data_IF_943216007731
#
_entry.id   IF_943216007731
#
_cell.length_a   1.000
_cell.length_b   1.000
_cell.length_c   1.000
_cell.angle_alpha   90.00
_cell.angle_beta   90.00
_cell.angle_gamma   90.00
#
_symmetry.space_group_name_H-M   'P 1'
#
loop_
_entity.id
_entity.type
_entity.pdbx_description
1 polymer ?
#
# COMPACT_ATOMS: atom_id res chain seq x y z
N UNK A 1 22.79 -11.33 -24.97
CA UNK A 1 22.01 -11.21 -23.93
C UNK A 1 20.63 -11.34 -25.11
N UNK A 2 19.86 -12.62 -24.78
CA UNK A 2 19.01 -12.97 -25.24
C UNK A 2 17.73 -11.78 -25.38
N UNK A 3 17.02 -11.58 -26.35
CA UNK A 3 16.44 -10.32 -26.35
C UNK A 3 14.93 -11.07 -25.54
N UNK A 4 15.29 -11.19 -24.13
CA UNK A 4 13.99 -12.37 -24.18
C UNK A 4 12.90 -10.92 -23.46
N UNK A 5 11.90 -10.51 -23.90
CA UNK A 5 10.69 -9.68 -23.25
C UNK A 5 9.99 -10.32 -21.98
N UNK A 6 9.80 -9.83 -20.41
CA UNK A 6 9.00 -9.32 -19.42
C UNK A 6 8.66 -8.16 -19.16
N UNK A 7 7.57 -8.31 -18.82
CA UNK A 7 6.75 -7.05 -18.67
C UNK A 7 5.45 -7.27 -18.31
N UNK A 8 5.00 -5.78 -18.14
CA UNK A 8 3.50 -5.46 -17.46
C UNK A 8 2.69 -5.09 -18.99
N UNK A 9 1.90 -5.52 -19.18
CA UNK A 9 0.74 -4.57 -20.29
C UNK A 9 -0.22 -4.01 -19.14
N UNK A 10 -0.82 -2.67 -19.55
CA UNK A 10 -2.39 -2.19 -19.50
C UNK A 10 -2.33 -1.04 -20.30
N UNK A 11 -3.46 -0.25 -20.45
CA UNK A 11 -3.95 1.01 -21.15
C UNK A 11 -2.80 2.24 -20.37
N UNK A 12 -2.99 2.68 -18.86
CA UNK A 12 -2.02 3.44 -18.39
C UNK A 12 -0.88 2.63 -17.15
N UNK A 13 0.45 2.93 -17.17
CA UNK A 13 1.42 2.12 -16.73
C UNK A 13 2.57 3.10 -15.83
N UNK A 14 1.94 4.71 -15.66
CA UNK A 14 3.32 5.85 -15.31
C UNK A 14 3.48 5.22 -13.40
N UNK A 15 2.77 5.23 -12.75
CA UNK A 15 2.33 5.03 -11.46
C UNK A 15 2.59 3.02 -11.41
N UNK A 16 2.99 2.50 -11.72
CA UNK A 16 3.36 0.78 -11.82
C UNK A 16 4.79 0.74 -10.94
N UNK A 17 4.75 -0.16 -9.59
CA UNK A 17 5.71 -0.46 -8.97
C UNK A 17 6.46 -1.96 -9.74
N UNK A 18 5.39 -2.60 -11.04
CA UNK A 18 5.89 -4.03 -11.43
C UNK A 18 7.53 -3.61 -11.69
N UNK A 19 7.48 -3.07 -12.38
CA UNK A 19 9.47 -2.88 -12.48
C UNK A 19 10.42 -3.09 -11.75
N UNK A 20 10.30 -2.32 -10.72
CA UNK A 20 10.99 -2.13 -9.35
C UNK A 20 10.96 -3.74 -8.81
N UNK A 21 10.09 -4.32 -8.50
CA UNK A 21 9.77 -5.20 -7.68
C UNK A 21 10.28 -6.49 -8.25
N UNK A 22 10.04 -6.63 -9.70
CA UNK A 22 10.74 -7.95 -10.98
C UNK A 22 12.36 -7.10 -10.96
N UNK A 23 12.51 -6.44 -11.24
CA UNK A 23 14.33 -5.96 -11.07
C UNK A 23 14.73 -6.22 -9.92
N UNK A 24 14.15 -6.13 -8.96
CA UNK A 24 14.87 -6.17 -7.45
C UNK A 24 15.14 -7.76 -7.78
N UNK A 25 14.84 -8.65 -8.22
CA UNK A 25 15.13 -9.82 -7.77
C UNK A 25 16.18 -10.33 -9.23
N UNK A 26 16.54 -9.48 -9.61
CA UNK A 26 17.98 -9.84 -10.51
C UNK A 26 17.84 -10.83 -11.46
N UNK A 27 17.22 -10.90 -12.00
CA UNK A 27 17.27 -12.06 -12.88
C UNK A 27 16.45 -11.98 -14.41
N UNK A 28 16.00 -11.01 -14.67
CA UNK A 28 15.84 -10.43 -15.55
C UNK A 28 15.22 -8.94 -16.09
N UNK A 29 15.21 -8.39 -16.54
CA UNK A 29 14.93 -7.06 -17.87
C UNK A 29 13.36 -7.00 -17.73
N UNK A 30 12.57 -5.77 -17.20
CA UNK A 30 11.48 -6.21 -16.87
C UNK A 30 10.67 -4.45 -17.44
N UNK A 31 9.59 -4.63 -18.60
CA UNK A 31 9.15 -3.65 -19.57
C UNK A 31 7.93 -3.18 -19.01
N UNK A 32 8.00 -2.19 -19.46
CA UNK A 32 5.68 -1.34 -19.12
C UNK A 32 5.09 -1.24 -20.39
N UNK A 33 4.41 -2.06 -20.52
CA UNK A 33 3.66 -2.15 -22.57
C UNK A 33 2.52 -0.90 -22.49
N UNK A 34 2.27 0.10 -22.45
CA UNK A 34 1.08 0.88 -22.44
C UNK A 34 0.75 0.90 -23.93
N UNK A 35 -0.48 -0.35 -23.78
CA UNK A 35 -1.18 -0.26 -25.23
C UNK A 35 -2.58 -0.11 -24.78
N UNK A 36 -2.78 0.16 -26.24
CA UNK A 36 -4.33 0.72 -27.19
C UNK A 36 -5.38 -0.18 -27.01
N UNK A 37 -6.53 -0.38 -26.76
CA UNK A 37 -7.51 -1.83 -26.64
C UNK A 37 -7.60 -2.45 -27.89
N UNK A 38 -7.08 -1.88 -28.66
CA UNK A 38 -6.74 -2.58 -30.30
C UNK A 38 -5.91 -3.34 -30.91
N UNK A 39 -4.54 -2.66 -29.91
CA UNK A 39 -3.28 -3.08 -29.92
C UNK A 39 -2.91 -4.44 -29.53
N UNK A 40 -3.66 -4.40 -28.20
CA UNK A 40 -3.44 -5.39 -26.61
C UNK A 40 -3.46 -7.06 -27.56
N UNK A 41 -4.51 -7.61 -28.53
CA UNK A 41 -4.55 -8.91 -29.17
C UNK A 41 -3.56 -8.83 -29.95
N UNK A 42 -3.02 -8.20 -30.86
CA UNK A 42 -2.39 -8.24 -31.84
C UNK A 42 -0.70 -8.45 -31.16
N UNK A 43 -0.70 -7.79 -30.14
CA UNK A 43 0.90 -7.70 -28.91
C UNK A 43 0.72 -9.34 -28.64
N UNK A 44 -0.63 -9.88 -27.79
CA UNK A 44 -0.74 -11.01 -27.38
C UNK A 44 -0.34 -12.23 -28.23
N UNK A 45 -0.71 -11.86 -29.65
CA UNK A 45 -0.73 -12.86 -30.58
C UNK A 45 0.46 -13.20 -31.21
N UNK A 46 1.18 -11.90 -30.84
CA UNK A 46 2.77 -11.85 -31.72
C UNK A 46 3.61 -12.72 -31.22
N UNK A 47 2.95 -14.00 -29.71
CA UNK A 47 3.75 -14.33 -29.37
C UNK A 47 5.51 -13.97 -29.02
N UNK A 48 5.86 -12.51 -28.94
CA UNK A 48 7.29 -12.45 -28.71
C UNK A 48 7.28 -11.86 -27.32
N UNK A 49 6.98 -12.59 -26.43
CA UNK A 49 7.79 -12.38 -24.97
C UNK A 49 8.06 -13.57 -24.15
N UNK A 50 8.44 -14.11 -23.18
CA UNK A 50 8.94 -14.91 -22.27
C UNK A 50 7.61 -15.32 -20.99
N UNK A 51 7.36 -13.78 -20.30
CA UNK A 51 6.16 -13.46 -19.44
C UNK A 51 5.31 -12.39 -19.47
N UNK A 52 4.55 -12.10 -19.24
CA UNK A 52 3.66 -10.88 -18.83
C UNK A 52 2.68 -10.90 -17.73
N UNK A 53 2.59 -9.56 -16.90
CA UNK A 53 1.67 -9.26 -16.26
C UNK A 53 0.69 -8.04 -16.79
N UNK A 54 -0.31 -8.73 -16.54
CA UNK A 54 -1.75 -8.08 -17.25
C UNK A 54 -2.23 -6.94 -16.29
N UNK A 55 -2.55 -5.81 -16.53
CA UNK A 55 -3.51 -4.92 -15.30
C UNK A 55 -4.75 -4.20 -16.15
N UNK A 56 -5.35 -3.61 -15.65
CA UNK A 56 -6.58 -3.06 -15.81
C UNK A 56 -6.53 -2.29 -17.40
N UNK A 57 -7.01 -2.61 -18.12
CA UNK A 57 -8.39 -3.06 -18.25
C UNK A 57 -8.38 -4.16 -18.75
N UNK A 58 -7.25 -5.09 -19.41
CA UNK A 58 -6.80 -6.51 -20.24
C UNK A 58 -7.52 -7.68 -19.35
N UNK A 59 -7.48 -7.11 -17.69
CA UNK A 59 -7.38 -9.05 -17.39
C UNK A 59 -8.25 -9.78 -17.90
N UNK A 60 -9.20 -9.28 -18.12
CA UNK A 60 -10.69 -10.32 -18.77
C UNK A 60 -10.35 -10.36 -20.40
N UNK A 61 -9.98 -9.43 -21.00
CA UNK A 61 -9.90 -9.25 -22.17
C UNK A 61 -8.46 -10.22 -22.76
N UNK A 62 -7.64 -10.75 -22.33
CA UNK A 62 -6.47 -11.64 -22.48
C UNK A 62 -7.15 -13.12 -22.33
N UNK A 63 -8.25 -13.76 -21.59
CA UNK A 63 -8.32 -14.65 -21.55
C UNK A 63 -8.53 -15.77 -22.70
N UNK A 64 -9.43 -15.00 -23.67
CA UNK A 64 -9.48 -15.95 -24.96
C UNK A 64 -7.98 -15.36 -25.85
N UNK A 65 -7.16 -15.27 -25.45
CA UNK A 65 -5.46 -15.18 -25.80
C UNK A 65 -5.40 -16.15 -25.60
N UNK A 66 -5.61 -16.99 -24.31
CA UNK A 66 -4.53 -17.97 -23.55
C UNK A 66 -4.96 -19.58 -24.59
N UNK A 67 -3.68 -20.20 -24.45
CA UNK A 67 -4.69 -21.88 -25.28
C UNK A 67 -4.66 -22.26 -23.61
N UNK A 68 -4.42 -22.33 -22.47
CA UNK A 68 -4.94 -23.11 -21.27
C UNK A 68 -5.12 -22.01 -20.38
N UNK A 69 -6.30 -21.62 -19.42
CA UNK A 69 -6.54 -20.91 -18.03
C UNK A 69 -6.42 -21.64 -17.20
N UNK A 70 -5.81 -21.67 -16.36
CA UNK A 70 -6.00 -22.31 -14.57
C UNK A 70 -6.85 -22.17 -14.21
N UNK A 71 -7.84 -23.51 -13.54
CA UNK A 71 -9.21 -23.43 -12.76
C UNK A 71 -9.36 -22.81 -12.03
N UNK A 72 -7.84 -21.71 -11.11
CA UNK A 72 -8.39 -20.75 -10.62
C UNK A 72 -8.43 -19.29 -10.78
N UNK A 73 -7.85 -19.00 -12.31
CA UNK A 73 -8.14 -18.12 -13.10
C UNK A 73 -9.21 -17.59 -13.60
N UNK A 74 -9.78 -19.09 -14.00
CA UNK A 74 -10.82 -19.21 -14.79
C UNK A 74 -11.75 -19.08 -13.30
N UNK A 75 -12.12 -19.44 -12.24
CA UNK A 75 -12.71 -19.26 -11.40
C UNK A 75 -13.14 -17.83 -10.88
N UNK A 76 -12.03 -17.07 -10.83
CA UNK A 76 -11.82 -15.43 -10.39
C UNK A 76 -12.86 -15.07 -11.88
N UNK A 77 -12.22 -15.28 -12.82
CA UNK A 77 -12.49 -14.83 -14.27
C UNK A 77 -11.85 -13.50 -14.33
N UNK A 78 -10.80 -13.88 -14.36
CA UNK A 78 -9.60 -12.64 -14.34
C UNK A 78 -8.13 -13.20 -14.36
N UNK A 79 -7.49 -13.04 -15.50
CA UNK A 79 -6.01 -13.41 -15.40
C UNK A 79 -4.70 -12.08 -15.36
N UNK A 80 -4.15 -12.48 -14.94
CA UNK A 80 -3.01 -10.96 -14.46
C UNK A 80 -1.38 -11.13 -14.71
N UNK A 81 -1.42 -12.79 -15.17
CA UNK A 81 -0.19 -13.45 -15.72
C UNK A 81 -0.36 -13.87 -16.56
N UNK A 82 0.76 -14.30 -17.74
CA UNK A 82 0.98 -15.23 -18.93
C UNK A 82 1.90 -15.41 -18.58
N UNK A 83 2.33 -16.92 -18.97
CA UNK A 83 3.31 -17.66 -18.71
C UNK A 83 3.58 -18.80 -20.25
N UNK A 84 4.62 -19.54 -20.30
CA UNK A 84 4.83 -20.53 -21.24
C UNK A 84 5.06 -21.91 -20.48
N UNK A 85 4.03 -22.64 -20.71
CA UNK A 85 4.50 -24.16 -20.19
C UNK A 85 4.26 -25.01 -21.21
N UNK A 86 5.20 -26.06 -21.09
CA UNK A 86 5.95 -27.27 -22.24
C UNK A 86 4.47 -27.80 -22.31
N UNK A 87 4.06 -28.06 -23.53
CA UNK A 87 2.92 -29.28 -23.97
C UNK A 87 3.27 -30.50 -23.70
N UNK A 88 2.29 -31.05 -23.02
CA UNK A 88 2.32 -32.48 -22.36
C UNK A 88 2.61 -33.64 -23.94
N UNK A 89 3.75 -33.88 -23.91
CA UNK A 89 4.21 -34.75 -24.84
C UNK A 89 2.80 -35.96 -24.95
N UNK A 90 2.11 -36.27 -25.71
CA UNK A 90 1.04 -37.38 -25.89
C UNK A 90 1.40 -38.55 -25.74
N UNK A 91 1.12 -38.79 -24.27
CA UNK A 91 1.58 -39.89 -24.03
C UNK A 91 -0.24 -40.80 -23.03
N UNK A 92 -1.32 -40.87 -24.57
CA UNK A 92 -1.90 -42.27 -23.96
C UNK A 92 -3.32 -41.60 -23.20
N UNK A 93 -4.43 -41.14 -24.49
CA UNK A 93 -5.98 -41.38 -24.41
C UNK A 93 -6.07 -40.71 -22.86
N UNK A 94 -7.01 -39.55 -23.18
CA UNK A 94 -8.26 -39.54 -22.43
C UNK A 94 -8.77 -38.04 -23.07
N UNK A 95 -10.10 -38.78 -23.72
CA UNK A 95 -11.09 -37.63 -24.28
C UNK A 95 -11.03 -36.23 -23.68
N UNK A 96 -10.77 -34.92 -24.34
CA UNK A 96 -11.54 -33.66 -23.96
C UNK A 96 -12.11 -33.36 -25.08
N UNK A 97 -13.75 -33.48 -24.72
CA UNK A 97 -14.89 -32.84 -25.37
C UNK A 97 -14.69 -31.40 -24.89
N UNK A 98 -14.15 -30.40 -25.56
CA UNK A 98 -14.24 -28.86 -25.11
C UNK A 98 -13.79 -28.48 -26.30
N UNK A 99 -14.83 -27.55 -27.27
CA UNK A 99 -14.67 -26.74 -28.51
C UNK A 99 -13.56 -26.03 -28.44
N UNK A 100 -12.77 -26.14 -29.38
CA UNK A 100 -11.82 -25.64 -29.60
C UNK A 100 -12.11 -24.33 -30.65
N UNK A 101 -12.28 -23.29 -30.12
CA UNK A 101 -12.37 -21.87 -30.76
C UNK A 101 -10.89 -21.03 -30.69
N UNK A 102 -10.49 -21.08 -31.78
CA UNK A 102 -9.52 -19.92 -32.15
C UNK A 102 -8.38 -20.73 -32.00
N UNK A 103 -7.57 -20.56 -33.45
CA UNK A 103 -6.20 -21.12 -33.83
C UNK A 103 -5.33 -20.83 -33.32
N UNK A 104 -4.63 -21.51 -31.84
CA UNK A 104 -3.68 -21.77 -31.38
C UNK A 104 -2.61 -21.68 -31.81
N UNK A 105 -1.62 -20.60 -31.93
CA UNK A 105 0.15 -20.40 -32.71
C UNK A 105 0.77 -21.24 -30.61
N UNK A 106 0.97 -21.90 -31.92
CA UNK A 106 2.39 -22.94 -31.23
C UNK A 106 3.11 -22.30 -31.08
N UNK A 107 4.32 -22.24 -29.86
CA UNK A 107 5.22 -21.38 -29.81
C UNK A 107 6.29 -22.23 -30.84
N UNK A 108 7.53 -21.45 -31.58
CA UNK A 108 8.51 -22.16 -32.05
C UNK A 108 9.16 -23.05 -30.91
N UNK A 109 9.44 -22.95 -30.09
CA UNK A 109 9.77 -24.39 -28.66
C UNK A 109 8.85 -25.16 -28.44
N UNK A 110 7.49 -25.51 -29.34
CA UNK A 110 6.66 -26.23 -28.67
C UNK A 110 5.73 -26.38 -27.24
N UNK A 111 5.82 -24.68 -26.80
CA UNK A 111 5.01 -24.56 -25.53
C UNK A 111 3.52 -24.27 -26.03
N UNK A 112 2.53 -24.12 -24.49
CA UNK A 112 1.54 -23.55 -24.88
C UNK A 112 1.71 -22.21 -23.66
N UNK A 113 0.76 -21.29 -24.01
CA UNK A 113 0.66 -19.87 -23.26
C UNK A 113 -0.54 -20.25 -22.21
N UNK A 114 -0.20 -19.79 -21.29
CA UNK A 114 -1.11 -20.07 -19.72
C UNK A 114 -1.86 -18.91 -19.16
N UNK A 115 -2.88 -18.67 -19.14
CA UNK A 115 -3.35 -17.62 -18.55
C UNK A 115 -3.50 -17.84 -16.99
N UNK A 116 -2.92 -17.50 -15.60
CA UNK A 116 -3.40 -17.63 -14.48
C UNK A 116 -3.34 -16.03 -13.75
N UNK A 117 -3.55 -16.52 -12.56
CA UNK A 117 -3.97 -15.21 -11.85
C UNK A 117 -3.39 -15.34 -10.39
N UNK A 118 -2.03 -14.87 -10.63
CA UNK A 118 -1.39 -14.36 -8.89
C UNK A 118 -1.49 -13.55 -7.95
N UNK A 119 -2.75 -11.70 -8.45
CA UNK A 119 -3.20 -11.65 -7.11
C UNK A 119 -3.56 -12.43 -5.70
N UNK A 120 -4.22 -13.65 -6.16
CA UNK A 120 -4.41 -14.59 -5.33
C UNK A 120 -3.59 -14.70 -4.23
N UNK A 121 -2.81 -15.78 -4.68
CA UNK A 121 -1.39 -15.28 -3.77
C UNK A 121 -0.52 -14.72 -3.38
N UNK A 122 -0.87 -13.27 -3.96
CA UNK A 122 -0.23 -12.24 -3.24
C UNK A 122 -1.25 -11.30 -1.78
N UNK A 123 -2.75 -11.97 -2.24
CA UNK A 123 -3.62 -11.60 -1.46
C UNK A 123 -3.53 -12.68 0.18
N UNK A 124 -3.33 -13.82 -0.45
CA UNK A 124 -3.32 -14.98 0.74
C UNK A 124 -2.06 -14.42 1.24
N UNK A 125 -1.17 -13.85 0.93
CA UNK A 125 0.42 -13.92 1.51
C UNK A 125 0.29 -12.52 2.18
N UNK A 126 -0.15 -11.68 1.73
CA UNK A 126 -0.63 -10.42 2.73
C UNK A 126 -1.51 -10.40 3.77
N UNK A 127 -2.25 -11.07 4.14
CA UNK A 127 -3.55 -11.52 4.87
C UNK A 127 -2.80 -12.75 5.97
N UNK A 128 -2.22 -13.74 5.53
CA UNK A 128 -1.10 -14.70 6.45
C UNK A 128 -0.16 -13.76 6.94
N UNK A 129 0.47 -13.07 6.30
CA UNK A 129 1.37 -12.18 7.19
C UNK A 129 0.91 -10.68 8.16
N UNK A 130 -0.02 -10.66 7.86
CA UNK A 130 -0.75 -9.88 8.78
C UNK A 130 -1.12 -10.50 10.07
N UNK A 131 -1.22 -11.82 9.83
CA UNK A 131 -2.10 -13.24 10.81
C UNK A 131 -3.47 -13.18 10.86
N UNK A 132 -4.18 -12.86 9.51
CA UNK A 132 -5.83 -12.42 8.88
C UNK A 132 -6.09 -14.21 8.64
N UNK A 133 -6.66 -14.55 9.14
CA UNK A 133 -7.84 -15.54 8.84
C UNK A 133 -8.58 -15.45 8.36
N UNK A 134 -9.59 -16.13 7.80
CA UNK A 134 -10.81 -16.01 7.33
C UNK A 134 -11.55 -17.39 7.80
N UNK A 135 -11.40 -18.55 8.20
CA UNK A 135 -11.84 -19.64 8.68
C UNK A 135 -13.10 -19.45 9.29
N UNK A 136 -13.84 -19.43 9.39
CA UNK A 136 -15.58 -19.61 10.04
C UNK A 136 -15.62 -18.25 10.18
N UNK A 137 -15.47 -17.45 9.45
CA UNK A 137 -15.05 -15.69 9.74
C UNK A 137 -16.71 -15.25 8.56
N UNK A 138 -17.28 -14.20 9.37
CA UNK A 138 -17.75 -13.05 8.75
C UNK A 138 -16.95 -12.21 7.52
N UNK A 139 -16.96 -12.30 6.66
CA UNK A 139 -16.13 -11.43 5.77
C UNK A 139 -17.30 -10.55 4.94
N UNK A 140 -16.91 -9.50 5.09
CA UNK A 140 -17.49 -8.24 4.60
C UNK A 140 -16.14 -7.96 3.44
N UNK A 141 -16.74 -7.68 1.77
CA UNK A 141 -15.65 -7.34 1.12
C UNK A 141 -16.33 -5.84 0.50
N UNK A 142 -15.59 -4.64 0.47
CA UNK A 142 -16.09 -3.60 -0.12
C UNK A 142 -15.45 -3.39 -1.56
N UNK A 143 -16.45 -3.10 -2.51
CA UNK A 143 -16.47 -3.20 -3.56
C UNK A 143 -16.68 -3.88 -4.73
N UNK A 144 -17.22 -4.09 -6.19
CA UNK A 144 -17.49 -5.30 -6.52
C UNK A 144 -16.58 -5.31 -8.24
N UNK A 145 -15.20 -4.70 -8.26
CA UNK A 145 -14.52 -4.77 -9.45
C UNK A 145 -13.76 -6.00 -9.62
N UNK A 146 -12.37 -6.12 -10.68
CA UNK A 146 -11.84 -7.08 -10.19
C UNK A 146 -10.88 -8.12 -8.97
N UNK A 147 -10.10 -7.10 -8.50
CA UNK A 147 -9.86 -7.51 -7.04
C UNK A 147 -10.43 -8.13 -6.21
N UNK A 148 -11.91 -7.73 -6.44
CA UNK A 148 -13.60 -8.44 -5.08
C UNK A 148 -13.60 -9.50 -5.60
N UNK A 149 -13.46 -9.68 -7.35
CA UNK A 149 -13.74 -11.69 -7.61
C UNK A 149 -12.43 -12.60 -7.26
N UNK A 150 -11.30 -11.98 -6.88
CA UNK A 150 -10.17 -12.52 -6.33
C UNK A 150 -10.12 -12.68 -4.57
N UNK A 151 -10.31 -11.14 -4.08
CA UNK A 151 -11.22 -11.75 -2.44
C UNK A 151 -12.20 -12.08 -2.30
N UNK A 152 -13.30 -12.75 -3.01
CA UNK A 152 -14.23 -13.40 -3.07
C UNK A 152 -13.94 -15.01 -3.00
N UNK A 153 -12.97 -15.14 -3.70
CA UNK A 153 -12.41 -16.95 -3.97
C UNK A 153 -11.57 -16.88 -3.19
N UNK A 154 -10.65 -16.64 -2.30
CA UNK A 154 -9.65 -16.08 -1.41
C UNK A 154 -9.94 -16.69 -0.21
N UNK A 155 -11.39 -15.67 0.40
CA UNK A 155 -12.08 -16.13 1.35
C UNK A 155 -12.85 -17.71 1.18
N UNK A 156 -14.02 -17.65 0.21
CA UNK A 156 -14.55 -18.71 0.64
C UNK A 156 -13.02 -20.28 0.17
N UNK A 157 -12.02 -20.30 -0.39
CA UNK A 157 -11.52 -21.02 -0.14
C UNK A 157 -10.76 -21.52 1.25
N UNK A 158 -10.32 -20.53 1.60
CA UNK A 158 -10.30 -20.55 3.31
C UNK A 158 -11.01 -20.62 4.40
N UNK A 159 -12.10 -21.16 3.86
CA UNK A 159 -13.21 -21.53 4.73
C UNK A 159 -14.13 -20.04 5.57
N UNK A 160 -14.15 -19.25 4.99
CA UNK A 160 -15.15 -18.27 4.92
C UNK A 160 -16.69 -18.56 5.67
N UNK A 161 -17.12 -18.42 6.81
CA UNK A 161 -18.85 -18.91 7.13
C UNK A 161 -19.64 -17.96 6.35
N UNK A 162 -19.53 -16.73 5.90
CA UNK A 162 -20.24 -15.93 5.14
C UNK A 162 -19.52 -14.84 4.47
N UNK A 163 -19.70 -14.50 3.16
CA UNK A 163 -18.72 -13.53 2.57
C UNK A 163 -20.36 -12.75 2.38
N UNK A 164 -20.05 -11.19 2.57
CA UNK A 164 -20.90 -10.21 2.26
C UNK A 164 -19.75 -9.50 1.40
N UNK A 165 -20.87 -8.74 -0.09
CA UNK A 165 -20.15 -7.64 -0.84
C UNK A 165 -20.80 -6.68 -0.70
N UNK A 166 -20.52 -5.65 -0.20
CA UNK A 166 -20.84 -4.27 -0.16
C UNK A 166 -20.93 -3.65 -1.54
N UNK A 167 -22.40 -3.57 -2.70
CA UNK A 167 -22.27 -2.77 -3.59
C UNK A 167 -23.58 -1.44 -3.71
N UNK A 168 -22.71 -0.43 -4.39
CA UNK A 168 -23.67 0.52 -4.73
C UNK A 168 -24.83 0.44 -4.86
N UNK A 169 -24.97 -0.43 -6.38
CA UNK A 169 -25.99 -1.40 -7.05
C UNK A 169 -25.86 -2.93 -6.97
N UNK A 170 -26.28 -3.28 -5.85
CA UNK A 170 -26.71 -4.94 -5.37
C UNK A 170 -27.34 -5.65 -5.88
N UNK A 171 -28.37 -4.63 -7.08
CA UNK A 171 -29.52 -5.60 -8.03
C UNK A 171 -28.75 -5.76 -9.18
N UNK A 172 -27.77 -4.87 -9.38
CA UNK A 172 -27.07 -5.02 -11.06
C UNK A 172 -25.68 -6.01 -10.69
N UNK A 173 -24.93 -5.95 -9.43
CA UNK A 173 -24.04 -6.91 -9.09
C UNK A 173 -24.36 -8.28 -8.28
N UNK A 174 -24.76 -8.64 -9.08
CA UNK A 174 -25.25 -10.50 -9.08
C UNK A 174 -24.04 -11.15 -8.68
N UNK A 175 -23.64 -11.84 -7.78
CA UNK A 175 -22.51 -12.40 -6.82
C UNK A 175 -22.05 -13.75 -7.86
N UNK A 176 -21.25 -13.25 -8.81
CA UNK A 176 -20.35 -13.76 -9.97
C UNK A 176 -19.77 -15.00 -9.38
N UNK A 177 -19.47 -16.22 -10.02
CA UNK A 177 -18.47 -17.28 -9.87
C UNK A 177 -19.28 -18.31 -9.16
N UNK A 178 -19.19 -19.31 -10.60
CA UNK A 178 -19.93 -20.48 -10.24
C UNK A 178 -20.24 -21.65 -9.31
N UNK A 179 -18.65 -21.38 -8.28
CA UNK A 179 -18.44 -22.90 -7.31
C UNK A 179 -18.99 -22.43 -6.23
N UNK A 180 -18.86 -20.83 -5.71
CA UNK A 180 -19.04 -19.98 -4.38
C UNK A 180 -20.61 -20.04 -4.52
N UNK A 181 -21.18 -19.46 -5.31
CA UNK A 181 -22.64 -19.28 -5.67
C UNK A 181 -23.83 -20.72 -4.43
N UNK A 182 -22.75 -21.77 -5.37
CA UNK A 182 -24.12 -23.23 -4.73
C UNK A 182 -23.62 -23.32 -3.08
N UNK A 183 -22.87 -22.80 -2.41
CA UNK A 183 -22.75 -23.22 -1.11
C UNK A 183 -23.84 -21.93 -0.45
N UNK A 184 -24.49 -21.36 -0.40
CA UNK A 184 -25.11 -20.40 0.08
C UNK A 184 -24.41 -19.03 0.90
N UNK A 185 -23.06 -19.57 0.84
CA UNK A 185 -22.51 -18.73 1.85
C UNK A 185 -22.33 -17.16 1.34
N UNK A 186 -22.51 -16.26 -0.06
CA UNK A 186 -21.99 -15.38 -0.63
C UNK A 186 -23.61 -14.52 -0.60
N UNK A 187 -23.20 -13.36 -0.45
CA UNK A 187 -24.79 -12.46 -0.66
C UNK A 187 -24.01 -11.00 -0.75
N UNK A 188 -24.33 -10.16 -1.64
CA UNK A 188 -24.18 -8.98 -2.34
C UNK A 188 -25.60 -8.15 -1.01
N UNK A 189 -25.12 -6.86 -0.64
CA UNK A 189 -26.10 -6.27 -0.04
C UNK A 189 -25.81 -4.67 -0.41
N UNK A 190 -26.25 -3.57 -0.05
CA UNK A 190 -26.38 -2.52 -0.11
C UNK A 190 -25.85 -1.59 0.83
N UNK A 191 -25.13 -0.73 0.92
CA UNK A 191 -24.22 -0.06 2.13
C UNK A 191 -25.14 0.14 3.08
N UNK A 192 -26.49 0.48 2.97
CA UNK A 192 -27.68 1.01 3.87
C UNK A 192 -28.20 -0.85 4.70
N UNK A 193 -27.43 -1.70 4.31
CA UNK A 193 -28.23 -2.73 4.42
C UNK A 193 -26.45 -3.43 5.86
N UNK A 194 -25.64 -2.33 5.88
CA UNK A 194 -24.40 -2.98 6.34
C UNK A 194 -24.59 -2.94 7.91
N UNK A 195 -25.82 -2.08 8.71
CA UNK A 195 -26.32 -2.26 9.90
C UNK A 195 -26.67 -3.33 10.61
N UNK A 196 -27.18 -3.86 9.41
CA UNK A 196 -28.17 -5.42 9.73
C UNK A 196 -27.17 -6.61 10.22
N UNK A 197 -25.83 -6.50 9.44
CA UNK A 197 -25.23 -7.51 9.12
C UNK A 197 -23.67 -7.25 10.16
N UNK A 198 -23.99 -6.35 10.58
CA UNK A 198 -22.81 -5.60 11.28
C UNK A 198 -21.83 -6.37 12.07
N UNK A 199 -23.11 -7.04 12.78
CA UNK A 199 -22.55 -7.68 13.96
C UNK A 199 -22.05 -9.15 13.55
N UNK A 200 -22.38 -9.20 12.72
CA UNK A 200 -21.36 -11.30 11.93
C UNK A 200 -20.52 -10.86 10.89
N UNK A 201 -19.66 -9.65 11.31
CA UNK A 201 -18.44 -9.17 10.41
C UNK A 201 -16.80 -9.62 11.64
N UNK A 202 -16.55 -10.05 10.82
CA UNK A 202 -15.19 -10.32 11.49
C UNK A 202 -14.15 -9.86 11.04
N UNK A 203 -13.95 -10.02 9.69
CA UNK A 203 -12.61 -9.20 8.62
C UNK A 203 -13.93 -8.64 7.85
N UNK A 204 -12.78 -7.14 7.91
CA UNK A 204 -13.18 -6.00 6.20
C UNK A 204 -12.14 -5.88 5.50
N UNK A 205 -12.21 -6.02 4.06
CA UNK A 205 -11.75 -6.52 3.00
C UNK A 205 -11.77 -5.06 1.68
N UNK A 206 -11.33 -4.31 2.02
CA UNK A 206 -11.98 -2.55 0.66
C UNK A 206 -10.62 -3.32 -0.08
N UNK A 207 -11.59 -3.54 -1.41
CA UNK A 207 -11.23 -3.48 -3.10
C UNK A 207 -11.74 -2.26 -3.98
N UNK A 208 -12.08 -1.27 -3.56
CA UNK A 208 -12.45 -0.31 -3.61
C UNK A 208 -11.32 0.69 -3.65
N UNK A 209 -11.44 1.77 -4.92
CA UNK A 209 -10.45 2.49 -4.67
C UNK A 209 -9.85 3.92 -4.05
N UNK A 210 -11.25 3.82 -2.86
CA UNK A 210 -11.75 4.98 -2.05
C UNK A 210 -10.41 5.24 -1.19
N UNK A 211 -10.25 6.42 -1.14
CA UNK A 211 -9.10 6.54 0.08
C UNK A 211 -7.47 6.86 -0.45
N UNK A 212 -7.77 5.82 -1.94
CA UNK A 212 -6.53 6.32 -2.68
C UNK A 212 -5.81 7.69 -3.35
N UNK A 213 -4.45 7.73 -3.24
CA UNK A 213 -3.82 9.17 -3.70
C UNK A 213 -4.70 9.62 -5.23
N UNK A 214 -5.10 10.82 -4.92
CA UNK A 214 -4.78 11.74 -4.01
C UNK A 214 -6.04 12.16 -3.35
N UNK A 215 -6.92 11.29 -3.03
CA UNK A 215 -8.33 11.51 -2.14
C UNK A 215 -7.99 11.07 -1.25
N UNK A 216 -6.95 10.80 -0.27
CA UNK A 216 -6.32 10.75 0.84
C UNK A 216 -7.47 10.59 1.90
N UNK A 217 -7.46 10.39 3.16
CA UNK A 217 -8.38 10.30 4.41
C UNK A 217 -10.20 10.59 4.06
N UNK A 218 -9.87 9.75 2.61
CA UNK A 218 -11.67 9.25 2.48
C UNK A 218 -11.72 8.01 3.00
N UNK A 219 -12.90 7.50 3.25
CA UNK A 219 -13.24 5.90 3.99
C UNK A 219 -15.00 5.85 3.23
N UNK A 220 -15.21 4.55 3.17
CA UNK A 220 -16.39 3.85 2.87
C UNK A 220 -16.79 3.44 3.51
N UNK A 221 -16.28 3.07 4.72
CA UNK A 221 -17.55 2.17 6.51
C UNK A 221 -15.98 3.41 7.71
N UNK A 222 -17.05 3.20 8.53
CA UNK A 222 -16.18 3.54 10.08
C UNK A 222 -16.43 1.83 10.32
N UNK A 223 -14.78 1.80 10.78
CA UNK A 223 -14.77 0.27 11.56
C UNK A 223 -15.81 0.48 12.97
N UNK A 224 -15.49 1.73 13.46
CA UNK A 224 -16.63 1.69 15.02
C UNK A 224 -18.39 0.95 14.76
N UNK A 225 -18.29 0.69 13.02
CA UNK A 225 -19.99 0.59 13.26
C UNK A 225 -20.04 -0.89 13.32
N UNK A 226 -18.79 -1.47 13.20
CA UNK A 226 -18.56 -3.17 13.17
C UNK A 226 -18.17 -3.43 14.64
N UNK A 227 -18.67 -3.44 15.71
CA UNK A 227 -18.02 -4.37 16.93
C UNK A 227 -17.33 -5.79 16.77
N UNK A 228 -17.81 -6.61 16.03
CA UNK A 228 -17.26 -7.98 15.78
C UNK A 228 -15.72 -7.47 14.96
N UNK A 229 -15.79 -6.62 14.46
CA UNK A 229 -14.25 -6.68 13.37
C UNK A 229 -13.11 -6.93 14.04
N UNK A 230 -12.15 -8.16 13.68
CA UNK A 230 -11.13 -7.89 14.26
C UNK A 230 -10.04 -8.16 13.44
N UNK A 231 -10.09 -7.64 12.13
CA UNK A 231 -9.13 -7.34 11.06
C UNK A 231 -9.21 -6.63 9.74
N UNK A 232 -8.59 -5.95 9.02
CA UNK A 232 -8.70 -5.16 8.26
C UNK A 232 -7.75 -5.47 7.22
N UNK A 233 -8.17 -5.68 5.60
CA UNK A 233 -7.30 -6.07 4.71
C UNK A 233 -7.75 -4.60 3.42
N UNK A 234 -6.83 -3.78 3.43
CA UNK A 234 -7.40 -2.65 2.31
C UNK A 234 -6.26 -2.69 1.36
N UNK A 235 -6.52 -3.18 0.27
CA UNK A 235 -5.78 -3.63 -1.04
C UNK A 235 -5.07 -2.18 -1.44
N UNK A 236 -5.28 -0.75 -1.22
CA UNK A 236 -4.46 0.55 -1.37
C UNK A 236 -2.92 -0.27 -0.76
N UNK A 237 -2.46 0.54 -1.29
CA UNK A 237 -0.60 0.39 -1.46
C UNK A 237 -0.36 2.14 -1.20
N UNK A 238 -1.11 2.85 -2.07
CA UNK A 238 -0.92 5.06 -1.97
C UNK A 238 -1.89 5.26 -1.03
N UNK A 239 -2.06 5.55 -0.30
CA UNK A 239 -1.28 6.10 0.97
C UNK A 239 -0.53 4.58 1.53
N UNK A 240 0.63 4.42 2.04
CA UNK A 240 0.30 3.03 3.01
C UNK A 240 -0.44 2.79 4.09
N UNK A 241 -0.99 4.02 4.34
CA UNK A 241 -2.87 3.71 5.80
C UNK A 241 -3.41 4.88 5.23
N UNK A 242 -4.59 3.56 4.99
CA UNK A 242 -5.89 4.63 4.30
C UNK A 242 -6.17 4.91 5.54
N UNK A 243 -7.20 6.34 5.68
CA UNK A 243 -8.33 6.56 6.70
C UNK A 243 -8.96 5.35 7.37
N UNK A 244 -9.14 4.37 6.45
CA UNK A 244 -9.63 2.75 7.44
C UNK A 244 -8.68 2.10 7.99
N UNK A 245 -7.15 2.31 7.77
CA UNK A 245 -6.07 1.34 8.26
C UNK A 245 -5.53 2.52 9.35
N UNK A 246 -5.80 3.79 9.39
CA UNK A 246 -5.57 4.70 10.26
C UNK A 246 -6.45 4.13 11.64
N UNK A 247 -8.00 4.00 10.94
CA UNK A 247 -8.84 3.60 12.30
C UNK A 247 -8.88 2.42 12.57
N UNK A 248 -8.70 1.30 12.39
CA UNK A 248 -8.08 0.11 12.45
C UNK A 248 -6.90 -0.35 13.61
N UNK A 249 -5.90 0.75 12.98
CA UNK A 249 -4.50 0.84 14.01
C UNK A 249 -4.85 1.48 15.51
N UNK A 250 -5.68 2.24 15.46
CA UNK A 250 -6.13 3.00 16.59
C UNK A 250 -7.50 1.90 17.14
N UNK A 251 -7.75 1.30 17.15
CA UNK A 251 -8.99 0.24 17.62
C UNK A 251 -8.25 -1.33 17.95
N UNK A 252 -6.76 -1.16 17.53
CA UNK A 252 -5.77 -2.29 17.87
C UNK A 252 -6.20 -3.30 17.36
N UNK A 253 -6.92 -3.35 15.76
CA UNK A 253 -7.22 -4.31 14.88
C UNK A 253 -5.77 -4.69 14.23
N UNK A 254 -6.00 -6.08 13.65
CA UNK A 254 -5.14 -6.58 12.79
C UNK A 254 -5.00 -5.77 11.25
N UNK A 255 -4.40 -5.76 10.79
CA UNK A 255 -4.70 -4.76 9.62
C UNK A 255 -2.82 -5.17 8.51
N UNK A 256 -3.58 -4.96 7.34
CA UNK A 256 -2.60 -4.92 5.99
C UNK A 256 -2.92 -4.05 4.93
N UNK A 257 -2.10 -3.72 3.99
CA UNK A 257 -2.25 -2.32 3.41
C UNK A 257 -1.71 -3.47 1.58
N UNK A 258 -2.16 -3.21 1.07
CA UNK A 258 -1.82 -3.63 -0.88
C UNK A 258 -0.46 -3.72 -1.31
N UNK A 259 0.57 -3.21 -0.27
CA UNK A 259 2.14 -3.44 -0.66
C UNK A 259 2.62 -4.75 -0.29
N UNK A 260 2.75 -5.38 0.19
CA UNK A 260 2.54 -7.33 0.66
C UNK A 260 2.17 -7.69 -0.67
N UNK A 261 0.68 -7.79 -0.85
CA UNK A 261 0.08 -8.31 -2.06
C UNK A 261 0.78 -7.91 -3.15
N UNK A 262 1.15 -6.58 -3.35
CA UNK A 262 1.26 -6.08 -5.15
C UNK A 262 3.04 -6.89 -5.10
N UNK A 263 4.05 -6.75 -4.09
CA UNK A 263 5.30 -7.48 -3.93
C UNK A 263 4.95 -8.98 -4.18
N UNK A 264 4.18 -9.84 -3.59
CA UNK A 264 3.96 -11.27 -3.31
C UNK A 264 3.22 -11.78 -5.04
N UNK A 265 2.49 -10.76 -5.08
CA UNK A 265 1.74 -11.41 -6.74
C UNK A 265 3.01 -10.97 -7.96
N UNK A 266 3.51 -10.27 -7.80
CA UNK A 266 4.72 -9.98 -8.93
C UNK A 266 6.01 -11.04 -8.21
N UNK A 267 6.29 -11.63 -7.66
CA UNK A 267 7.59 -12.84 -6.63
C UNK A 267 6.57 -14.29 -7.39
N UNK A 268 4.99 -14.48 -7.36
CA UNK A 268 5.29 -15.14 -7.67
C UNK A 268 5.05 -15.23 -9.41
N UNK A 269 4.63 -14.64 -9.96
CA UNK A 269 4.17 -14.08 -11.69
C UNK A 269 5.78 -14.80 -11.83
N UNK A 270 7.16 -13.95 -11.40
CA UNK A 270 8.34 -14.59 -11.79
C UNK A 270 8.98 -15.84 -11.91
N UNK A 271 8.13 -16.42 -10.83
CA UNK A 271 8.47 -17.84 -10.62
C UNK A 271 7.36 -18.63 -11.86
N UNK A 272 6.05 -18.23 -12.31
CA UNK A 272 5.88 -19.02 -13.49
C UNK A 272 6.56 -18.74 -14.39
N UNK A 273 7.15 -17.11 -14.68
CA UNK A 273 7.92 -17.09 -15.98
C UNK A 273 8.93 -17.63 -15.70
N UNK A 274 9.86 -18.20 -15.37
CA UNK A 274 11.21 -18.83 -15.29
C UNK A 274 10.74 -20.40 -14.74
N UNK A 275 9.88 -21.00 -14.64
CA UNK A 275 9.31 -21.98 -14.66
C UNK A 275 9.55 -23.05 -13.36
N UNK A 276 9.49 -21.95 -11.97
CA UNK A 276 10.03 -21.87 -10.94
C UNK A 276 9.26 -21.89 -9.89
N UNK A 277 7.58 -21.88 -10.01
CA UNK A 277 6.46 -21.46 -8.55
C UNK A 277 7.10 -21.69 -7.60
N UNK A 278 6.53 -20.49 -6.99
CA UNK A 278 7.23 -20.18 -5.26
C UNK A 278 8.36 -20.06 -4.82
N UNK A 279 9.42 -20.44 -6.12
CA UNK A 279 10.69 -20.13 -5.87
C UNK A 279 11.41 -18.81 -5.17
N UNK A 280 10.41 -17.44 -5.14
CA UNK A 280 10.88 -16.22 -5.29
C UNK A 280 10.43 -15.22 -3.59
N UNK A 281 8.99 -16.66 -3.33
CA UNK A 281 8.70 -16.04 -2.15
C UNK A 281 9.55 -15.45 -1.02
N UNK A 282 10.64 -16.32 -0.65
CA UNK A 282 11.72 -15.98 0.49
C UNK A 282 12.55 -14.47 0.03
N UNK A 283 12.02 -13.59 -0.95
CA UNK A 283 12.40 -12.22 -1.26
C UNK A 283 11.25 -11.71 -1.04
N UNK A 284 10.20 -11.82 -0.45
CA UNK A 284 9.17 -10.85 -0.33
C UNK A 284 9.21 -9.72 0.54
N UNK A 285 9.56 -10.57 2.05
CA UNK A 285 10.29 -9.57 3.04
C UNK A 285 10.99 -8.81 2.64
N UNK A 286 12.26 -8.83 1.99
CA UNK A 286 13.45 -7.94 1.43
C UNK A 286 13.05 -6.98 0.61
N UNK A 287 11.90 -7.76 -0.04
CA UNK A 287 11.84 -6.26 -0.93
C UNK A 287 10.41 -5.55 -0.62
N UNK A 288 9.32 -5.76 0.24
CA UNK A 288 8.24 -5.01 1.01
C UNK A 288 9.26 -4.14 1.84
N UNK A 289 10.33 -4.47 2.56
CA UNK A 289 11.25 -3.45 3.64
C UNK A 289 11.59 -2.49 2.45
N UNK A 290 12.19 -3.05 1.58
CA UNK A 290 12.97 -2.02 0.20
C UNK A 290 11.91 -0.65 -0.25
N UNK A 291 11.13 -1.55 -0.68
CA UNK A 291 9.90 -0.02 -1.17
C UNK A 291 9.41 0.25 0.12
N UNK A 292 9.03 0.04 1.65
CA UNK A 292 8.51 0.39 2.60
C UNK A 292 9.97 2.18 2.68
N UNK A 293 11.25 1.67 2.97
CA UNK A 293 12.47 2.40 2.69
C UNK A 293 12.08 3.57 1.64
N UNK A 294 11.69 3.33 0.60
CA UNK A 294 12.36 3.93 -0.34
C UNK A 294 10.83 5.10 -0.69
N UNK A 295 9.56 4.35 -0.43
CA UNK A 295 8.97 5.17 -0.86
C UNK A 295 8.42 5.98 0.65
N UNK A 296 8.77 5.63 1.48
CA UNK A 296 8.20 5.93 2.94
C UNK A 296 8.73 7.10 3.23
N UNK A 297 7.84 8.29 4.20
CA UNK A 297 8.42 9.45 4.75
C UNK A 297 8.65 9.22 5.70
N UNK A 298 10.08 9.54 6.30
CA UNK A 298 10.21 9.92 7.52
C UNK A 298 9.87 11.41 8.21
N UNK A 299 9.31 11.28 9.38
CA UNK A 299 8.42 12.51 9.72
C UNK A 299 9.11 12.73 11.66
N UNK A 300 9.55 14.04 11.69
CA UNK A 300 10.83 14.16 12.12
C UNK A 300 9.35 15.49 13.28
N UNK A 301 9.27 14.76 14.67
CA UNK A 301 8.27 15.52 15.58
C UNK A 301 9.31 15.71 16.67
N UNK A 302 9.13 16.32 17.45
CA UNK A 302 9.63 16.99 19.06
C UNK A 302 9.49 18.20 19.10
N UNK A 303 10.02 18.89 20.52
CA UNK A 303 9.90 20.23 20.83
C UNK A 303 10.84 21.42 19.82
N UNK A 304 10.85 22.34 20.09
CA UNK A 304 11.34 23.47 19.59
C UNK A 304 12.76 23.34 19.93
N UNK A 305 13.83 23.08 19.13
CA UNK A 305 15.25 22.92 19.45
C UNK A 305 15.53 21.78 19.45
N UNK A 306 14.84 20.87 19.45
CA UNK A 306 15.64 19.18 19.60
C UNK A 306 16.49 18.97 18.59
N UNK A 307 16.26 19.62 17.91
CA UNK A 307 17.89 19.34 16.40
C UNK A 307 17.00 18.83 15.17
N UNK A 308 15.54 19.14 14.75
CA UNK A 308 14.53 18.28 13.78
C UNK A 308 15.58 18.41 12.54
N UNK A 309 15.90 20.08 11.99
CA UNK A 309 16.45 20.66 10.67
C UNK A 309 17.70 19.81 10.61
N UNK A 310 18.41 19.92 11.97
CA UNK A 310 20.02 18.84 11.19
C UNK A 310 20.10 17.34 11.22
N UNK A 311 18.86 16.69 11.52
CA UNK A 311 18.73 15.58 11.81
C UNK A 311 17.99 15.29 10.48
N UNK A 312 17.21 16.07 10.23
CA UNK A 312 16.74 15.86 8.76
C UNK A 312 17.60 16.37 7.54
N UNK A 313 18.59 17.08 7.90
CA UNK A 313 19.69 17.44 6.79
C UNK A 313 20.66 16.35 6.67
N UNK A 314 20.90 15.67 7.98
CA UNK A 314 21.67 14.60 7.82
C UNK A 314 21.13 13.18 7.03
N UNK A 315 19.55 12.97 7.29
CA UNK A 315 19.00 11.97 7.12
C UNK A 315 18.88 12.14 5.45
N UNK A 316 18.56 13.30 5.19
CA UNK A 316 18.86 13.64 3.36
C UNK A 316 20.09 12.94 2.91
N UNK A 317 20.97 13.56 3.51
CA UNK A 317 22.47 12.98 2.68
C UNK A 317 22.64 11.46 3.11
N UNK A 318 22.27 10.75 3.82
CA UNK A 318 22.10 9.22 4.22
C UNK A 318 21.19 8.78 3.15
N UNK A 319 20.30 9.08 3.08
CA UNK A 319 19.20 8.70 1.97
C UNK A 319 18.73 8.57 0.72
N UNK A 320 19.01 9.96 0.19
CA UNK A 320 18.59 10.90 -0.85
C UNK A 320 17.12 11.39 -0.97
N UNK A 321 16.70 11.17 -0.13
CA UNK A 321 15.31 11.50 0.33
C UNK A 321 15.40 12.85 0.42
N UNK A 322 14.25 13.73 -0.26
CA UNK A 322 13.76 15.10 -0.39
C UNK A 322 13.58 15.90 1.29
N UNK A 323 14.63 16.57 1.63
CA UNK A 323 13.87 17.52 3.10
C UNK A 323 13.12 18.26 2.90
N UNK A 324 11.84 18.47 3.61
CA UNK A 324 10.87 19.47 4.08
C UNK A 324 10.69 19.62 4.88
N UNK A 325 10.90 21.20 5.44
CA UNK A 325 10.33 21.37 6.89
C UNK A 325 8.96 22.40 6.84
N UNK A 326 7.84 22.06 7.59
CA UNK A 326 7.10 22.52 7.88
C UNK A 326 6.74 24.05 7.98
N UNK A 327 7.42 24.60 8.57
CA UNK A 327 7.45 26.02 9.30
C UNK A 327 7.99 26.68 7.80
N UNK A 328 8.86 26.58 7.41
CA UNK A 328 9.53 27.19 5.62
C UNK A 328 8.65 26.92 4.63
N UNK A 329 8.20 25.89 4.78
CA UNK A 329 6.64 25.74 4.00
C UNK A 329 5.40 27.00 3.90
N UNK A 330 5.38 27.03 5.38
CA UNK A 330 3.97 27.90 5.90
C UNK A 330 4.35 29.13 5.46
N UNK A 331 5.72 29.68 5.81
CA UNK A 331 6.08 31.40 5.43
C UNK A 331 6.45 30.87 3.70
N UNK A 332 7.04 30.05 3.22
CA UNK A 332 6.62 30.10 1.57
C UNK A 332 5.29 30.17 0.92
N UNK A 333 4.04 29.16 1.47
CA UNK A 333 2.78 29.94 1.06
C UNK A 333 2.45 30.71 1.48
N UNK A 334 2.41 31.36 2.82
CA UNK A 334 1.84 32.96 3.37
C UNK A 334 2.04 34.13 2.27
N UNK A 335 3.20 33.91 1.76
CA UNK A 335 4.21 35.10 1.25
C UNK A 335 4.95 35.87 2.98
N UNK A 336 4.73 35.77 4.05
CA UNK A 336 4.94 36.29 5.48
C UNK A 336 5.50 35.38 6.01
N UNK A 337 6.37 36.11 7.15
CA UNK A 337 7.32 35.60 8.16
C UNK A 337 6.09 34.74 9.41
N UNK A 338 6.38 33.79 9.91
CA UNK A 338 5.64 33.25 11.46
C UNK A 338 5.12 34.04 12.01
N UNK A 339 6.11 35.23 12.51
CA UNK A 339 5.72 36.48 13.25
C UNK A 339 4.70 37.02 12.76
N UNK A 340 4.47 37.62 11.41
CA UNK A 340 3.28 37.99 10.68
C UNK A 340 2.50 37.57 11.02
N UNK A 341 2.05 36.09 10.14
CA UNK A 341 1.15 35.49 10.65
C UNK A 341 0.13 35.26 11.84
N UNK A 342 1.20 35.14 13.23
CA UNK A 342 0.45 34.91 14.30
C UNK A 342 0.18 36.63 14.48
N UNK A 343 0.58 38.02 13.96
CA UNK A 343 -0.01 38.92 14.32
C UNK A 343 -1.06 39.42 13.53
N UNK A 344 -1.21 38.85 12.45
CA UNK A 344 -2.67 38.79 11.36
C UNK A 344 -3.72 38.25 11.78
N UNK A 345 -3.34 36.74 11.74
CA UNK A 345 -4.16 35.89 11.96
C UNK A 345 -4.38 34.88 13.34
N UNK A 346 -3.02 35.39 14.46
CA UNK A 346 -3.35 34.56 15.51
C UNK A 346 -2.37 33.25 15.64
N UNK A 347 -2.68 32.30 17.06
CA UNK A 347 -2.34 30.81 16.31
C UNK A 347 -2.99 30.50 15.72
N UNK A 348 -5.05 30.61 15.81
CA UNK A 348 -5.69 29.72 15.05
C UNK A 348 -5.36 29.67 13.67
N UNK A 349 -5.26 30.60 12.92
CA UNK A 349 -4.39 30.81 11.43
C UNK A 349 -3.38 30.05 11.16
N UNK A 350 -2.49 30.53 12.22
CA UNK A 350 -0.79 29.49 12.21
C UNK A 350 -1.18 28.40 12.11
N UNK A 351 -2.20 27.64 13.11
CA UNK A 351 -2.48 26.06 13.04
C UNK A 351 -3.14 25.88 12.16
N UNK A 352 -4.21 26.00 11.41
CA UNK A 352 -4.61 26.21 10.00
C UNK A 352 -4.14 26.31 8.81
N UNK A 353 -2.87 27.09 8.88
CA UNK A 353 -1.86 26.76 7.71
C UNK A 353 -1.08 25.50 7.90
N UNK A 354 -0.36 25.66 9.44
CA UNK A 354 0.22 23.95 9.47
C UNK A 354 -0.24 22.78 9.33
N UNK A 355 -1.82 22.79 9.40
CA UNK A 355 -2.62 21.65 9.30
C UNK A 355 -2.09 21.43 8.22
N UNK A 356 -2.70 22.56 6.93
CA UNK A 356 -2.74 22.25 5.59
C UNK A 356 -1.28 21.86 4.80
N UNK A 357 -0.45 22.13 5.18
CA UNK A 357 0.90 21.57 4.90
C UNK A 357 0.94 20.39 5.49
N UNK A 358 0.91 19.82 6.34
CA UNK A 358 0.94 18.60 6.90
C UNK A 358 -0.17 17.78 5.96
N UNK A 359 -0.95 17.56 5.87
CA UNK A 359 -2.19 17.44 4.61
C UNK A 359 -1.38 17.50 3.32
N UNK A 360 -0.59 18.21 3.03
CA UNK A 360 0.07 18.57 1.51
C UNK A 360 1.44 17.35 1.73
N UNK A 361 1.95 17.83 2.43
CA UNK A 361 3.37 16.39 2.65
C UNK A 361 2.87 15.20 3.05
N UNK A 362 2.12 15.06 3.87
CA UNK A 362 1.48 13.39 4.09
C UNK A 362 1.19 12.88 2.68
N UNK A 363 0.64 13.50 2.04
CA UNK A 363 -0.04 13.07 0.79
C UNK A 363 1.47 12.57 -0.34
N UNK A 364 2.16 13.10 0.04
CA UNK A 364 3.77 13.18 -0.90
C UNK A 364 4.60 11.78 -0.52
N UNK A 365 5.61 11.04 -1.02
CA UNK A 365 6.19 9.91 -0.61
C UNK A 365 7.91 10.38 -0.70
N UNK A 366 8.89 9.92 -0.44
CA UNK A 366 9.98 10.04 -0.56
C UNK A 366 10.58 11.35 0.49
N UNK A 367 10.34 11.56 1.12
CA UNK A 367 10.50 12.90 2.06
C UNK A 367 11.24 12.76 3.37
N UNK A 368 11.92 13.54 3.97
CA UNK A 368 11.83 13.85 5.33
C UNK A 368 11.02 14.95 5.51
N UNK A 369 10.51 15.13 6.84
CA UNK A 369 9.22 15.83 6.84
C UNK A 369 10.06 16.57 8.02
N UNK A 370 10.47 17.90 8.49
CA UNK A 370 10.57 18.29 9.58
C UNK A 370 9.82 19.11 10.19
N UNK A 371 8.61 18.53 11.09
CA UNK A 371 7.64 19.61 11.81
C UNK A 371 7.99 20.62 12.79
N UNK A 372 6.63 21.48 12.13
CA UNK A 372 6.40 22.37 13.86
C UNK A 372 6.57 21.29 15.28
N UNK A 373 6.98 22.36 15.93
CA UNK A 373 6.85 21.80 17.60
C UNK A 373 5.74 21.77 18.14
N UNK A 374 4.73 22.32 17.38
CA UNK A 374 2.95 22.23 17.50
C UNK A 374 1.83 21.51 16.74
N UNK A 375 3.06 20.93 15.35
CA UNK A 375 1.97 20.40 14.71
C UNK A 375 1.34 18.84 15.44
N UNK A 376 1.72 17.98 16.42
CA UNK A 376 1.22 17.19 16.98
C UNK A 376 -0.26 17.74 18.00
N UNK A 377 -0.41 18.77 18.24
CA UNK A 377 -1.59 19.21 18.90
C UNK A 377 -2.48 19.21 18.28
N UNK A 378 -2.67 19.13 16.92
CA UNK A 378 -4.16 18.68 16.23
C UNK A 378 -4.03 17.06 15.87
N UNK A 379 -5.04 16.14 16.01
CA UNK A 379 -4.69 14.60 15.84
C UNK A 379 -4.96 14.51 14.29
N UNK A 380 -5.40 15.28 13.14
CA UNK A 380 -5.72 15.13 12.60
C UNK A 380 -4.17 15.37 11.39
N UNK A 381 -3.27 16.34 11.74
CA UNK A 381 -2.03 16.39 11.83
C UNK A 381 -1.35 15.14 11.41
N UNK A 382 -1.05 14.21 12.51
CA UNK A 382 -0.62 13.45 13.18
C UNK A 382 -1.12 12.20 11.91
N UNK A 383 -2.72 12.31 11.77
CA UNK A 383 -3.19 11.23 10.79
C UNK A 383 -2.57 11.38 9.51
N UNK A 384 -2.89 12.48 9.12
CA UNK A 384 -2.32 13.07 7.74
C UNK A 384 -0.79 12.36 7.36
N UNK A 385 0.22 12.64 8.35
CA UNK A 385 1.60 12.58 8.36
C UNK A 385 1.89 11.06 8.21
N UNK A 386 1.21 9.94 9.54
CA UNK A 386 0.98 8.89 9.32
C UNK A 386 0.74 7.91 8.06
N UNK A 387 0.19 8.58 7.04
CA UNK A 387 -0.49 7.54 5.73
C UNK A 387 1.02 7.13 5.70
N UNK A 388 1.69 7.64 5.30
CA UNK A 388 2.95 7.37 4.47
C UNK A 388 4.44 7.46 5.36
N UNK A 389 4.22 8.33 6.73
CA UNK A 389 5.25 8.40 7.67
C UNK A 389 5.55 7.57 8.58
N UNK A 390 6.71 7.28 8.89
CA UNK A 390 7.00 6.61 10.01
C UNK A 390 7.59 7.96 11.21
N UNK A 391 6.83 8.00 12.38
CA UNK A 391 7.17 9.52 13.35
C UNK A 391 7.78 8.95 14.08
N UNK A 392 9.39 9.97 13.99
CA UNK A 392 10.65 10.12 14.69
C UNK A 392 10.78 11.03 15.97
N UNK A 393 10.39 10.71 17.33
CA UNK A 393 10.52 11.68 18.28
C UNK A 393 11.87 12.12 18.34
N UNK A 394 12.42 13.38 17.97
CA UNK A 394 13.60 13.74 18.36
C UNK A 394 13.55 14.45 19.73
N UNK A 395 14.03 14.02 20.60
CA UNK A 395 14.02 14.53 22.16
C UNK A 395 15.56 14.99 22.40
N UNK A 396 15.42 16.26 23.25
CA UNK A 396 16.82 17.11 23.82
C UNK A 396 16.34 17.21 25.27
N UNK A 397 17.25 17.23 26.31
CA UNK A 397 16.96 17.56 27.85
C UNK A 397 17.06 19.65 27.33
N UNK A 398 15.78 19.76 28.64
CA UNK A 398 15.62 20.82 27.94
C UNK A 398 16.14 21.89 28.78
N UNK A 399 17.40 22.41 29.60
CA UNK A 399 18.73 22.77 30.32
C UNK A 399 19.22 22.90 28.88
N UNK A 400 19.01 22.06 27.57
CA UNK A 400 20.03 22.45 26.36
C UNK A 400 19.40 22.65 25.25
N UNK A 401 17.76 23.25 25.36
CA UNK A 401 17.01 23.82 23.98
C UNK A 401 17.53 25.21 24.80
N UNK A 402 17.71 26.20 23.03
CA UNK A 402 17.63 27.67 22.87
C UNK A 402 16.24 28.06 23.42
N UNK A 403 16.19 29.31 24.02
CA UNK A 403 15.36 30.11 24.59
C UNK A 403 15.06 31.18 23.81
N UNK A 404 16.19 31.49 22.99
CA UNK A 404 16.09 33.08 22.37
C UNK A 404 15.79 32.52 20.77
N UNK A 405 14.81 34.04 20.38
CA UNK A 405 14.14 33.88 19.09
C UNK A 405 13.31 33.10 18.60
N UNK A 406 12.29 33.17 19.58
CA UNK A 406 10.83 32.11 18.87
C UNK A 406 9.97 32.47 20.15
N UNK A 407 8.74 33.06 19.34
CA UNK A 407 7.54 33.56 19.94
C UNK A 407 6.64 32.69 21.44
N UNK A 408 6.67 31.38 21.21
CA UNK A 408 6.25 30.78 22.32
C UNK A 408 7.03 29.87 23.52
N UNK A 409 8.65 30.74 23.15
CA UNK A 409 9.11 29.78 24.24
C UNK A 409 10.86 30.47 24.39
N UNK A 410 9.87 32.15 25.07
CA UNK A 410 10.73 32.63 25.87
C UNK A 410 11.61 32.32 26.88
N UNK A 411 11.49 31.40 27.32
CA UNK A 411 12.46 31.44 28.69
C UNK A 411 11.67 29.76 29.20
N UNK A 412 12.66 29.43 30.70
CA UNK A 412 12.61 27.69 30.84
C UNK A 412 11.50 27.92 31.36
N UNK A 413 10.64 28.35 31.74
CA UNK A 413 9.59 28.46 32.60
C UNK A 413 8.58 27.40 31.15
N UNK A 414 7.99 28.53 30.40
CA UNK A 414 7.41 27.98 29.43
C UNK A 414 7.73 27.09 28.82
N UNK A 415 9.07 26.59 28.29
CA UNK A 415 9.37 25.44 27.80
C UNK A 415 9.51 23.56 28.86
N UNK A 416 9.21 24.20 30.26
CA UNK A 416 8.40 23.62 30.70
C UNK A 416 7.20 22.83 31.14
N UNK A 417 6.56 24.05 30.77
CA UNK A 417 5.18 23.56 30.58
C UNK A 417 4.42 23.43 29.56
N UNK A 418 5.03 23.85 28.13
CA UNK A 418 5.41 23.26 26.64
C UNK A 418 5.31 21.93 26.62
N UNK A 419 6.72 20.87 27.31
CA UNK A 419 6.75 20.15 27.36
C UNK A 419 6.17 19.49 28.35
N UNK A 420 5.25 19.56 29.28
CA UNK A 420 4.27 18.92 30.09
C UNK A 420 3.24 18.44 29.71
N UNK A 421 2.70 19.59 28.71
CA UNK A 421 1.53 19.33 27.59
C UNK A 421 2.14 18.31 26.63
N UNK A 422 3.22 18.78 26.40
CA UNK A 422 3.03 18.63 24.65
C UNK A 422 3.88 17.00 24.67
N UNK A 423 4.53 16.18 25.64
CA UNK A 423 5.23 15.07 25.73
C UNK A 423 4.65 13.55 25.82
N UNK A 424 3.29 14.00 26.52
CA UNK A 424 2.49 12.57 26.24
C UNK A 424 2.00 12.04 24.86
N UNK A 425 1.79 13.54 23.83
CA UNK A 425 1.36 13.50 22.82
C UNK A 425 2.45 13.07 21.16
N UNK A 426 3.60 13.61 22.11
CA UNK A 426 4.75 13.11 21.26
C UNK A 426 5.06 11.57 21.38
N UNK A 427 4.99 10.87 23.19
CA UNK A 427 5.04 9.73 22.83
C UNK A 427 4.13 8.51 22.58
N UNK A 428 2.92 9.32 22.33
CA UNK A 428 2.01 8.43 21.56
C UNK A 428 1.98 8.29 19.94
N UNK A 429 2.32 9.17 19.56
CA UNK A 429 2.23 9.81 18.03
C UNK A 429 3.56 9.03 17.95
N UNK A 430 4.91 8.59 18.30
CA UNK A 430 6.63 8.24 17.86
C UNK A 430 6.21 6.98 17.66
N UNK A 431 6.88 6.81 16.63
CA UNK A 431 7.00 5.17 16.08
C UNK A 431 8.63 5.08 16.75
N UNK A 432 9.16 5.77 16.69
CA UNK A 432 10.70 5.31 17.08
C UNK A 432 11.22 6.98 17.86
N UNK A 433 11.50 6.77 18.78
CA UNK A 433 12.55 7.73 19.87
C UNK A 433 14.29 7.85 19.93
N UNK A 434 14.78 9.56 19.26
CA UNK A 434 15.96 9.71 19.30
C UNK A 434 16.56 10.29 20.27
N UNK A 435 17.38 10.52 21.01
CA UNK A 435 16.99 10.98 22.38
C UNK A 435 18.46 12.08 21.31
N UNK A 436 18.50 13.46 21.31
CA UNK A 436 19.83 14.70 20.68
C UNK A 436 20.46 15.03 21.61
N UNK A 437 20.48 14.17 22.90
CA UNK A 437 21.73 15.15 23.92
C UNK A 437 22.96 15.04 24.00
N UNK A 438 24.00 14.79 22.68
CA UNK A 438 24.86 14.46 23.24
C UNK A 438 25.65 16.00 22.22
N UNK A 439 26.93 16.77 22.76
CA UNK A 439 27.50 17.69 21.82
C UNK A 439 29.01 16.32 20.87
N UNK A 440 28.50 16.11 19.80
CA UNK A 440 29.24 14.99 19.72
C UNK A 440 29.90 15.60 17.59
N UNK A 441 30.90 14.89 17.22
CA UNK A 441 31.03 15.02 16.08
C UNK A 441 30.18 14.57 15.12
N UNK A 442 30.01 15.13 13.70
CA UNK A 442 28.78 15.26 12.83
C UNK A 442 29.25 13.46 12.28
N UNK A 443 30.73 12.57 12.40
CA UNK A 443 30.73 11.71 12.30
C UNK A 443 30.05 10.45 13.26
N UNK A 444 30.13 10.87 13.80
CA UNK A 444 29.23 10.31 15.20
C UNK A 444 27.89 10.46 15.85
N UNK A 445 27.33 12.04 15.26
CA UNK A 445 25.92 11.38 14.78
C UNK A 445 25.54 11.24 13.95
N UNK A 446 25.91 10.59 12.46
CA UNK A 446 25.76 9.74 11.05
C UNK A 446 25.68 8.60 11.72
N UNK A 447 26.49 8.34 12.71
CA UNK A 447 26.72 6.65 12.80
C UNK A 447 25.38 6.52 14.09
N UNK A 448 24.95 7.42 14.98
CA UNK A 448 24.09 7.39 15.85
C UNK A 448 22.58 7.68 15.04
N UNK A 449 22.29 8.51 14.33
CA UNK A 449 21.09 8.23 13.47
C UNK A 449 20.86 7.32 12.43
N UNK A 450 22.25 6.60 11.62
CA UNK A 450 22.09 5.77 10.91
C UNK A 450 21.47 3.80 12.29
N UNK A 451 22.26 3.64 13.29
CA UNK A 451 21.92 3.23 14.26
C UNK A 451 20.26 3.29 14.96
N UNK A 452 20.15 4.39 15.26
CA UNK A 452 18.97 4.88 16.04
C UNK A 452 17.57 4.81 15.03
N UNK A 453 17.77 5.50 14.12
CA UNK A 453 16.81 5.65 13.05
C UNK A 453 16.34 4.66 11.77
N UNK A 454 17.59 4.53 10.78
CA UNK A 454 17.93 3.92 9.46
C UNK A 454 17.62 2.54 9.82
N UNK A 455 18.24 2.00 11.04
CA UNK A 455 18.25 0.48 11.17
C UNK A 455 16.46 -0.10 11.63
N UNK A 456 15.69 0.61 12.55
CA UNK A 456 14.87 0.29 12.92
C UNK A 456 13.06 0.78 11.74
N UNK A 457 14.16 1.90 10.19
CA UNK A 457 13.15 1.81 9.42
C UNK A 457 13.07 0.54 8.28
#
# INVERSE_FOLDING_TARGET
MTNEKYGLIGKTLVHSYSKEIHEALGRYQYQLFSLAEDEMPDFINARDFRGLNVTIPYKKDVIPLCDEVTDLARGIGAVNTLFWKDSAGDQGNTECSGQAGASGGINPEGKILVGHNTDYEGFLYAASRAGIDFEGKGVLILGTGGTSLMARRAAADQNAAKIYIASRHPETDPPSGSKIQDAGILSTVSYDQLPEIAASIDVIVNTTPVGTFPNNMQQVIRLKDFPGCQAVIDVIYNPFKTALLLEAEKLGLKYTNGLPMLVAQATAAAGYFLGTPGAFQKENQRIIKAMQQQMGNIVLIGMPGTGKSIIGKLLAELTGKTLQDTDAKIEEEAEMTIPEIFEKEGEAGFRDRESAICKKLGKERNLIIATGGGAILRPENVAALRQNGTLVHITRSIDKLPTRGRPLSKNIEALKKMEAQRMPLYKAAADITFRNNYTCSRKKLRERVNTYILEKL
#
